data_IF_937008944987
#
_entry.id   IF_937008944987
#
_cell.length_a   1.000
_cell.length_b   1.000
_cell.length_c   1.000
_cell.angle_alpha   90.00
_cell.angle_beta   90.00
_cell.angle_gamma   90.00
#
_symmetry.space_group_name_H-M   'P 1'
#
loop_
_entity.id
_entity.type
_entity.pdbx_description
1 polymer ?
#
# COMPACT_ATOMS: atom_id res chain seq x y z
N UNK A 1 -26.78 8.58 -9.22
CA UNK A 1 -25.81 9.07 -8.37
C UNK A 1 -25.22 8.02 -7.14
N UNK A 2 -24.13 8.14 -6.71
CA UNK A 2 -23.80 7.00 -5.58
C UNK A 2 -24.65 7.34 -4.18
N UNK A 3 -25.13 6.58 -3.38
CA UNK A 3 -25.09 6.68 -2.13
C UNK A 3 -24.53 7.52 -1.45
N UNK A 4 -24.74 8.57 -0.06
CA UNK A 4 -23.93 8.73 0.66
C UNK A 4 -22.66 8.08 1.12
N UNK A 5 -21.83 9.30 1.42
CA UNK A 5 -20.48 8.37 1.94
C UNK A 5 -20.52 8.20 3.20
N UNK A 6 -19.95 6.81 3.87
CA UNK A 6 -20.08 6.67 5.42
C UNK A 6 -19.28 7.66 5.87
N UNK A 7 -19.59 8.27 7.10
CA UNK A 7 -18.51 9.29 8.14
C UNK A 7 -17.48 8.04 8.50
N UNK A 8 -16.11 8.68 7.99
CA UNK A 8 -14.82 8.07 8.00
C UNK A 8 -13.89 7.97 8.86
N UNK A 9 -14.70 9.14 10.08
CA UNK A 9 -13.50 9.35 11.32
C UNK A 9 -12.23 9.64 11.11
N UNK A 10 -11.01 8.97 11.36
CA UNK A 10 -9.86 10.22 11.57
C UNK A 10 -9.13 9.23 10.10
N UNK A 11 -10.26 8.24 9.62
CA UNK A 11 -9.30 7.74 7.87
C UNK A 11 -9.74 8.45 6.99
N UNK A 12 -8.83 8.68 5.85
CA UNK A 12 -9.39 9.42 4.88
C UNK A 12 -9.07 8.75 3.61
N UNK A 13 -9.69 8.94 2.61
CA UNK A 13 -9.19 8.10 1.47
C UNK A 13 -8.01 8.49 0.89
N UNK A 14 -7.30 7.69 0.54
CA UNK A 14 -5.87 7.76 -0.36
C UNK A 14 -6.14 8.38 -1.59
N UNK A 15 -4.57 8.68 -1.88
CA UNK A 15 -4.65 9.46 -3.08
C UNK A 15 -3.47 9.26 -3.98
N UNK A 16 -3.54 9.20 -5.07
CA UNK A 16 -1.56 8.31 -5.65
C UNK A 16 -0.82 9.52 -5.29
N UNK A 17 -0.90 10.46 -4.40
CA UNK A 17 0.31 10.94 -3.90
C UNK A 17 0.61 10.38 -2.80
N UNK A 18 -0.20 9.85 -2.26
CA UNK A 18 0.29 8.82 -1.08
C UNK A 18 1.11 7.48 -1.19
N UNK A 19 1.27 7.30 -2.68
CA UNK A 19 1.77 5.60 -2.70
C UNK A 19 3.13 5.56 -2.20
N UNK A 20 4.25 6.72 -2.59
CA UNK A 20 5.41 6.38 -2.05
C UNK A 20 5.58 6.00 -0.62
N UNK A 21 5.03 6.62 0.40
CA UNK A 21 4.57 6.62 1.79
C UNK A 21 3.86 5.32 2.33
N UNK A 22 2.51 5.05 1.28
CA UNK A 22 1.61 3.81 1.55
C UNK A 22 2.77 2.45 1.50
N UNK A 23 3.40 2.97 0.36
CA UNK A 23 4.67 1.07 0.06
C UNK A 23 5.42 0.83 1.13
N UNK A 24 6.35 2.28 2.20
CA UNK A 24 7.24 2.18 3.15
C UNK A 24 6.30 1.51 4.38
N UNK A 25 5.01 2.00 4.61
CA UNK A 25 3.84 1.90 5.79
C UNK A 25 3.72 0.38 5.88
N UNK A 26 3.19 0.09 4.49
CA UNK A 26 2.54 -1.65 4.12
C UNK A 26 4.34 -2.36 4.08
N UNK A 27 5.04 -2.38 4.25
CA UNK A 27 6.49 -3.14 3.81
C UNK A 27 6.52 -3.42 5.28
N UNK A 28 6.65 -1.80 5.93
CA UNK A 28 7.16 -2.13 7.43
C UNK A 28 6.28 -2.64 8.60
N UNK A 29 4.78 -2.89 7.81
CA UNK A 29 4.01 -3.47 9.14
C UNK A 29 3.72 -4.64 8.62
N UNK A 30 3.62 -5.08 7.36
CA UNK A 30 3.34 -6.22 6.81
C UNK A 30 4.77 -7.15 7.32
N UNK A 31 5.60 -6.71 7.24
CA UNK A 31 7.17 -7.56 7.85
C UNK A 31 6.97 -8.07 8.99
N UNK A 32 6.23 -8.07 10.23
CA UNK A 32 6.36 -8.29 11.49
C UNK A 32 5.39 -9.40 10.81
N UNK A 33 3.99 -9.92 9.42
CA UNK A 33 3.69 -10.71 9.77
C UNK A 33 4.28 -11.93 9.24
N UNK A 34 4.06 -13.40 9.86
CA UNK A 34 3.86 -14.48 9.43
C UNK A 34 4.28 -15.27 7.73
N UNK A 35 3.37 -13.92 7.25
CA UNK A 35 2.94 -14.12 5.90
C UNK A 35 4.18 -13.91 4.64
N UNK A 36 4.46 -12.36 5.15
CA UNK A 36 5.65 -11.29 4.41
C UNK A 36 6.96 -12.60 4.13
N UNK A 37 7.64 -13.21 5.62
CA UNK A 37 8.66 -13.89 5.17
C UNK A 37 8.06 -15.34 4.03
N UNK A 38 7.15 -15.45 4.40
CA UNK A 38 6.71 -16.74 3.20
C UNK A 38 6.84 -15.82 1.79
N UNK A 39 5.95 -15.12 1.83
CA UNK A 39 6.08 -14.20 0.18
C UNK A 39 7.14 -14.19 -0.35
N UNK A 40 7.95 -13.34 0.24
CA UNK A 40 9.19 -12.62 0.17
C UNK A 40 10.45 -13.42 1.00
N UNK A 41 10.69 -14.53 0.61
CA UNK A 41 12.03 -15.03 1.47
C UNK A 41 13.33 -13.90 0.98
N UNK A 42 13.47 -12.98 -0.25
CA UNK A 42 14.50 -12.38 -0.82
C UNK A 42 14.58 -11.11 -0.89
N UNK A 43 13.56 -10.62 0.77
CA UNK A 43 13.07 -9.25 0.62
C UNK A 43 14.57 -8.39 0.78
N UNK A 44 15.28 -9.12 1.65
CA UNK A 44 17.04 -8.62 1.86
C UNK A 44 18.29 -8.03 0.85
N UNK A 45 17.63 -8.86 -0.35
CA UNK A 45 18.45 -9.15 -1.46
C UNK A 45 17.86 -7.63 -2.22
N UNK A 46 16.18 -7.89 -2.16
CA UNK A 46 15.70 -7.25 -3.29
C UNK A 46 14.65 -6.11 -3.06
N UNK A 47 15.16 -5.11 -1.69
CA UNK A 47 14.33 -4.47 -1.08
C UNK A 47 13.47 -3.71 -2.10
N UNK A 48 13.99 -3.17 -3.07
CA UNK A 48 13.19 -2.10 -3.86
C UNK A 48 11.52 -3.37 -4.69
N UNK A 49 12.54 -3.90 -4.40
CA UNK A 49 11.01 -5.14 -5.28
C UNK A 49 9.94 -4.93 -4.65
N UNK A 50 10.01 -5.26 -3.54
CA UNK A 50 9.33 -5.20 -1.95
C UNK A 50 8.60 -4.00 -2.17
N UNK A 51 9.33 -2.66 -2.43
CA UNK A 51 8.23 -1.54 -2.48
C UNK A 51 7.73 -1.55 -3.73
N UNK A 52 8.54 -1.69 -4.57
CA UNK A 52 7.33 -1.41 -6.13
C UNK A 52 6.27 -2.16 -6.29
N UNK A 53 6.47 -3.93 -5.50
CA UNK A 53 5.52 -4.60 -5.79
C UNK A 53 4.09 -3.97 -4.65
N UNK A 54 4.59 -3.18 -3.89
CA UNK A 54 3.34 -2.73 -2.68
C UNK A 54 2.61 -1.38 -3.49
N UNK A 55 3.41 -0.19 -4.05
CA UNK A 55 3.21 1.07 -4.72
C UNK A 55 2.39 -0.07 -5.81
N UNK A 56 2.48 -1.06 -6.69
CA UNK A 56 1.79 -0.91 -8.08
C UNK A 56 0.42 -1.54 -7.38
N UNK A 57 0.46 -2.44 -6.31
CA UNK A 57 -1.13 -2.96 -5.80
C UNK A 57 -1.83 -1.87 -4.96
N UNK A 58 -1.29 -0.77 -4.37
CA UNK A 58 -2.27 0.20 -3.97
C UNK A 58 -2.31 1.05 -4.64
N UNK A 59 -1.80 1.42 -6.08
CA UNK A 59 -1.70 2.05 -7.21
C UNK A 59 -2.94 1.77 -7.73
N UNK A 60 -3.30 0.47 -7.93
CA UNK A 60 -3.76 -0.39 -8.98
C UNK A 60 -5.37 -0.36 -7.62
N UNK A 61 -4.81 -0.61 -6.79
CA UNK A 61 -6.72 -0.66 -5.49
C UNK A 61 -7.19 1.01 -5.81
N UNK A 62 -6.26 1.81 -5.67
CA UNK A 62 -7.05 3.54 -5.85
C UNK A 62 -7.27 3.76 -6.92
N UNK A 63 -6.67 3.07 -7.89
CA UNK A 63 -7.31 3.10 -9.20
C UNK A 63 -8.48 2.39 -10.12
N UNK A 64 -8.67 1.53 -8.79
CA UNK A 64 -9.85 0.37 -9.59
C UNK A 64 -11.71 0.52 -8.93
N UNK A 65 -12.44 0.82 -9.62
CA UNK A 65 -14.00 1.70 -9.53
C UNK A 65 -14.17 0.54 -8.45
N UNK A 66 -14.11 -0.77 -7.86
CA UNK A 66 -14.55 -1.50 -7.11
C UNK A 66 -13.57 -1.82 -5.60
N UNK A 67 -13.16 -1.11 -5.57
CA UNK A 67 -12.26 -1.07 -4.30
C UNK A 67 -12.24 0.07 -4.06
N UNK A 68 -12.01 0.31 -2.41
CA UNK A 68 -11.28 1.95 -1.90
C UNK A 68 -10.00 1.26 -0.90
N UNK A 69 -9.66 2.50 -1.23
CA UNK A 69 -8.20 2.26 -0.19
C UNK A 69 -8.03 3.65 0.98
N UNK A 70 -8.13 3.74 1.87
CA UNK A 70 -8.23 3.92 2.99
C UNK A 70 -6.71 4.40 3.82
N UNK A 71 -6.64 5.42 4.75
CA UNK A 71 -5.28 5.76 5.26
C UNK A 71 -5.82 6.48 6.36
N UNK A 72 -4.70 6.06 7.66
CA UNK A 72 -5.14 7.00 8.71
C UNK A 72 -3.96 7.89 8.65
N UNK A 73 -3.66 9.32 9.29
CA UNK A 73 -2.92 9.85 9.29
C UNK A 73 -2.64 10.00 10.80
N UNK A 74 -1.36 10.74 11.26
CA UNK A 74 -1.01 10.55 12.87
C UNK A 74 0.64 11.56 12.79
N UNK A 75 0.28 12.23 14.12
CA UNK A 75 1.52 13.26 14.12
C UNK A 75 2.71 12.69 14.14
N UNK A 76 3.35 13.07 13.23
CA UNK A 76 5.05 12.34 12.69
C UNK A 76 5.90 12.74 13.28
N UNK A 77 6.18 11.13 13.79
CA UNK A 77 7.63 10.70 14.98
C UNK A 77 8.80 10.22 14.33
N UNK A 78 9.73 11.46 14.11
CA UNK A 78 10.93 11.14 13.37
C UNK A 78 11.75 9.72 13.84
N UNK A 79 11.42 9.56 14.88
CA UNK A 79 12.63 7.99 15.41
C UNK A 79 11.95 7.02 14.90
N UNK A 80 10.68 7.15 14.58
CA UNK A 80 10.06 5.67 13.77
C UNK A 80 10.67 4.99 12.73
N UNK A 81 11.18 5.47 12.09
CA UNK A 81 12.45 5.23 11.15
C UNK A 81 13.29 4.28 11.27
N UNK A 82 13.81 4.45 12.76
CA UNK A 82 14.70 3.83 13.07
C UNK A 82 13.77 2.09 13.55
N UNK A 83 13.11 1.95 13.75
CA UNK A 83 12.07 0.86 14.20
C UNK A 83 11.69 -0.37 12.82
N UNK A 84 12.01 -0.13 11.42
CA UNK A 84 12.03 -0.62 9.98
C UNK A 84 13.37 -1.57 9.97
N UNK A 85 13.17 -2.47 9.27
CA UNK A 85 13.76 -3.37 9.16
C UNK A 85 14.97 -3.04 8.21
N UNK A 86 16.21 -3.48 8.70
CA UNK A 86 17.65 -3.07 8.12
C UNK A 86 17.39 -2.68 6.03
N UNK A 87 17.34 -3.60 5.92
CA UNK A 87 17.05 -3.46 4.22
C UNK A 87 16.50 -2.45 3.71
N UNK A 88 15.10 -2.13 4.62
CA UNK A 88 14.35 -1.44 3.87
C UNK A 88 14.75 0.48 4.17
N UNK A 89 15.72 0.48 5.75
CA UNK A 89 16.19 1.69 5.92
C UNK A 89 17.07 1.61 4.83
N UNK A 90 17.67 0.96 4.47
CA UNK A 90 18.75 1.05 3.55
C UNK A 90 18.68 1.64 2.37
N UNK A 91 17.31 0.82 1.81
CA UNK A 91 17.22 0.81 0.51
C UNK A 91 16.20 2.22 -0.56
N UNK A 92 15.39 2.82 0.86
CA UNK A 92 14.75 3.81 1.01
C UNK A 92 15.05 5.51 0.67
N UNK A 93 14.86 5.99 -0.21
CA UNK A 93 15.78 7.89 -0.12
C UNK A 93 15.04 7.82 1.24
N UNK A 94 16.13 9.17 1.73
CA UNK A 94 15.57 9.73 3.61
C UNK A 94 13.97 9.95 3.62
N UNK A 95 13.43 9.83 5.01
CA UNK A 95 11.93 10.25 5.06
C UNK A 95 12.04 11.60 4.69
N UNK A 96 12.32 12.49 4.87
CA UNK A 96 12.41 13.87 4.78
C UNK A 96 12.49 14.38 3.35
N UNK A 97 12.65 13.07 1.79
CA UNK A 97 12.68 13.37 0.78
C UNK A 97 10.93 13.00 0.44
N UNK A 98 10.72 12.47 0.88
CA UNK A 98 9.23 11.82 0.51
C UNK A 98 8.16 12.14 0.74
N UNK A 99 7.79 13.19 2.02
CA UNK A 99 6.82 13.30 1.67
C UNK A 99 7.08 15.52 1.56
N UNK A 100 5.85 15.44 0.69
CA UNK A 100 5.80 17.00 0.34
C UNK A 100 5.99 17.58 1.33
N UNK A 101 6.77 18.85 1.27
CA UNK A 101 6.95 19.88 1.96
C UNK A 101 5.93 20.78 2.97
N UNK A 102 4.66 20.39 2.35
CA UNK A 102 3.69 20.88 2.88
C UNK A 102 3.23 19.55 3.98
N UNK A 103 3.21 18.76 4.01
CA UNK A 103 3.11 17.63 5.06
C UNK A 103 3.93 17.51 6.52
N UNK A 104 5.34 17.60 5.74
CA UNK A 104 6.20 18.02 6.69
C UNK A 104 5.93 19.11 7.46
N UNK A 105 5.48 20.21 6.90
CA UNK A 105 5.10 21.53 7.83
C UNK A 105 3.98 21.30 9.07
N UNK A 106 2.63 20.33 8.59
CA UNK A 106 1.86 20.22 8.86
C UNK A 106 2.29 19.26 9.82
N UNK A 107 3.43 18.37 10.04
CA UNK A 107 3.45 17.37 11.14
C UNK A 107 2.89 15.71 11.21
N UNK A 108 2.50 15.73 9.74
CA UNK A 108 1.73 14.66 10.03
C UNK A 108 2.51 13.62 8.91
N UNK A 109 2.10 11.97 9.03
CA UNK A 109 2.35 11.13 8.83
C UNK A 109 1.03 10.38 8.26
N UNK A 110 1.22 9.22 7.13
CA UNK A 110 0.64 8.30 7.06
C UNK A 110 1.33 6.83 7.83
N UNK A 111 0.11 6.42 9.11
CA UNK A 111 0.72 5.11 9.63
C UNK A 111 0.05 3.97 9.56
N UNK A 112 -0.85 4.16 9.21
CA UNK A 112 -1.49 3.04 8.44
C UNK A 112 -2.50 3.31 6.94
N UNK A 113 -2.82 1.84 6.49
CA UNK A 113 -3.48 1.80 4.71
C UNK A 113 -4.30 0.58 5.29
N UNK A 114 -5.48 0.91 4.50
CA UNK A 114 -6.26 -0.64 4.50
C UNK A 114 -6.56 -0.40 2.47
N UNK A 115 -7.25 -1.30 2.18
CA UNK A 115 -7.60 -1.81 0.60
C UNK A 115 -8.95 -2.55 1.35
N UNK A 116 -10.18 -2.54 0.74
CA UNK A 116 -11.51 -2.64 0.57
C UNK A 116 -11.42 -3.30 -0.94
N UNK A 117 -12.14 -4.31 -1.13
CA UNK A 117 -13.04 -4.53 -2.07
C UNK A 117 -14.17 -4.45 -1.78
N UNK A 118 -15.25 -3.66 -3.09
CA UNK A 118 -16.51 -3.51 -2.74
C UNK A 118 -17.27 -5.00 -3.09
N UNK A 119 -18.46 -5.09 -2.60
CA UNK A 119 -19.21 -6.27 -3.16
C UNK A 119 -19.84 -6.12 -4.68
N UNK A 120 -19.57 -7.38 -5.32
CA UNK A 120 -20.15 -7.11 -6.57
C UNK A 120 -21.38 -6.34 -6.92
N UNK A 121 -21.71 -5.85 -8.12
CA UNK A 121 -22.64 -4.95 -8.07
C UNK A 121 -23.06 -3.93 -7.13
N UNK A 122 -21.98 -3.15 -6.15
CA UNK A 122 -21.92 -2.44 -5.03
C UNK A 122 -22.68 -1.18 -5.93
N UNK A 123 -23.47 -0.51 -5.24
CA UNK A 123 -23.84 0.80 -5.58
C UNK A 123 -23.40 1.71 -5.88
N UNK A 124 -21.85 1.56 -5.31
CA UNK A 124 -20.99 2.42 -4.63
C UNK A 124 -19.55 2.48 -5.69
N UNK A 125 -19.29 1.53 -6.00
CA UNK A 125 -18.36 1.11 -7.61
C UNK A 125 -18.13 2.94 -8.47
N UNK A 126 -17.15 3.25 -8.06
CA UNK A 126 -16.54 4.40 -8.54
C UNK A 126 -16.83 5.73 -8.25
N UNK A 127 -17.66 5.33 -6.94
CA UNK A 127 -17.72 6.68 -5.87
C UNK A 127 -16.56 6.94 -5.31
N UNK A 128 -15.52 5.70 -5.46
CA UNK A 128 -13.98 6.35 -4.29
C UNK A 128 -12.83 6.74 -5.44
N UNK A 129 -13.28 6.74 -6.55
CA UNK A 129 -11.77 7.32 -7.77
C UNK A 129 -11.27 8.59 -7.94
N UNK A 130 -10.07 8.73 -7.72
CA UNK A 130 -9.43 9.95 -7.54
C UNK A 130 -9.80 10.87 -8.29
N UNK A 131 -9.85 12.35 -8.28
CA UNK A 131 -10.72 13.55 -9.40
C UNK A 131 -9.76 13.60 -10.77
N UNK A 132 -8.49 13.44 -10.46
CA UNK A 132 -7.44 13.78 -11.63
C UNK A 132 -6.10 12.54 -11.48
N UNK A 133 -6.77 11.55 -12.47
CA UNK A 133 -6.14 10.32 -12.36
C UNK A 133 -4.79 10.79 -13.13
N UNK A 134 -4.49 11.49 -13.93
CA UNK A 134 -3.59 11.78 -14.95
C UNK A 134 -1.67 12.32 -14.55
N UNK A 135 -1.68 13.11 -13.28
CA UNK A 135 -0.41 13.18 -12.74
C UNK A 135 0.40 12.48 -11.98
N UNK A 136 0.28 11.13 -12.22
CA UNK A 136 0.94 10.22 -11.14
C UNK A 136 2.31 9.72 -12.19
N UNK A 137 3.04 8.95 -11.39
CA UNK A 137 4.41 8.78 -11.75
C UNK A 137 3.82 6.78 -12.53
N UNK A 138 4.18 6.65 -13.86
CA UNK A 138 3.78 5.46 -14.24
C UNK A 138 4.32 4.24 -12.90
N UNK A 139 3.53 2.78 -13.23
CA UNK A 139 4.00 1.80 -12.70
C UNK A 139 5.41 1.72 -12.54
N UNK A 140 6.07 1.14 -11.38
CA UNK A 140 7.14 0.71 -11.04
C UNK A 140 6.47 -0.76 -12.45
N UNK A 141 8.04 -1.21 -12.72
CA UNK A 141 7.93 -2.28 -12.87
C UNK A 141 8.78 -3.34 -11.89
N UNK A 142 8.13 -4.05 -10.95
CA UNK A 142 8.34 -5.03 -10.43
C UNK A 142 9.19 -6.49 -10.55
N UNK A 143 10.17 -6.93 -10.58
CA UNK A 143 11.11 -7.87 -11.17
C UNK A 143 10.58 -8.97 -10.11
N UNK A 144 9.60 -8.80 -8.71
CA UNK A 144 9.25 -9.81 -8.08
C UNK A 144 10.26 -10.45 -7.72
N UNK A 145 11.80 -10.48 -7.75
CA UNK A 145 12.20 -11.12 -7.38
C UNK A 145 12.96 -11.43 -5.75
N UNK A 146 11.89 -10.47 -5.01
CA UNK A 146 12.20 -10.63 -3.56
C UNK A 146 11.06 -11.66 -2.94
N UNK A 147 10.24 -12.48 -4.01
CA UNK A 147 9.32 -13.14 -3.98
C UNK A 147 9.76 -14.65 -4.42
N UNK A 148 9.09 -15.84 -3.97
CA UNK A 148 9.60 -17.15 -4.17
C UNK A 148 8.19 -17.54 -5.16
N UNK A 149 7.81 -17.88 -6.32
CA UNK A 149 7.13 -18.21 -7.20
C UNK A 149 6.10 -19.51 -6.44
N UNK A 150 6.96 -20.37 -6.30
CA UNK A 150 6.14 -21.86 -5.77
C UNK A 150 5.32 -20.95 -4.28
N UNK A 151 5.61 -20.79 -3.07
CA UNK A 151 5.48 -20.01 -2.24
C UNK A 151 3.93 -19.34 -2.62
N UNK A 152 4.32 -18.02 -3.61
CA UNK A 152 2.92 -17.25 -3.95
C UNK A 152 2.11 -18.06 -4.88
N UNK A 153 2.41 -19.41 -5.57
CA UNK A 153 0.92 -20.50 -6.41
C UNK A 153 0.83 -21.01 -5.29
N UNK A 154 0.66 -21.44 -4.06
CA UNK A 154 0.33 -22.41 -3.04
C UNK A 154 -0.27 -21.74 -2.28
N UNK A 155 -0.02 -20.13 -2.07
CA UNK A 155 -0.62 -19.21 -1.54
C UNK A 155 -2.09 -18.77 -1.64
N UNK A 156 -1.72 -18.13 -3.23
CA UNK A 156 -3.04 -17.98 -3.77
C UNK A 156 -3.89 -19.10 -3.88
N UNK A 157 -4.02 -20.24 -4.12
CA UNK A 157 -4.35 -21.98 -3.99
C UNK A 157 -5.17 -21.60 -2.62
N UNK A 158 -4.38 -21.19 -1.08
CA UNK A 158 -4.76 -21.48 -0.14
C UNK A 158 -5.72 -19.92 0.29
N UNK A 159 -5.61 -18.81 -0.14
CA UNK A 159 -6.52 -18.19 0.09
C UNK A 159 -7.61 -18.19 -0.77
N UNK A 160 -7.74 -18.63 -1.85
CA UNK A 160 -8.74 -18.27 -3.33
C UNK A 160 -8.82 -19.44 -3.17
N UNK A 161 -8.96 -20.77 -2.42
CA UNK A 161 -9.73 -22.04 -2.73
C UNK A 161 -10.98 -21.78 -3.79
N UNK A 162 -10.61 -22.25 -5.11
CA UNK A 162 -11.36 -22.80 -6.19
C UNK A 162 -12.90 -23.22 -5.29
N UNK A 163 -14.04 -22.63 -5.23
CA UNK A 163 -15.18 -22.92 -4.98
C UNK A 163 -15.18 -24.57 -5.65
N UNK A 164 -15.64 -25.27 -4.90
CA UNK A 164 -15.55 -26.88 -5.52
C UNK A 164 -16.83 -26.70 -6.25
N UNK A 165 -16.92 -26.95 -7.51
CA UNK A 165 -17.97 -27.20 -7.88
C UNK A 165 -19.08 -28.60 -7.91
#
# INVERSE_FOLDING_TARGET
MFPPAPELGVLRLATLADIPRIAVVAASGFYHSSWFHYERPYYEKFPLDTLASYRNSYRNAISNKNAIVLVAEDTLNRSEKDSVYGALAESYPSFEEQIPDEHLKAGKAIVAVASFSLLPDSQRSGQFQPKDPEHYDPPDDPQDRDKDPLASDLMDKTLHPRETE
#
